data_IF_998413915578
#
_entry.id   IF_998413915578
#
_cell.length_a   1.000
_cell.length_b   1.000
_cell.length_c   1.000
_cell.angle_alpha   90.00
_cell.angle_beta   90.00
_cell.angle_gamma   90.00
#
_symmetry.space_group_name_H-M   'P 1'
#
loop_
_entity.id
_entity.type
_entity.pdbx_description
1 polymer ?
#
# COMPACT_ATOMS: atom_id res chain seq x y z
N UNK A 1 12.72 -13.05 -18.82
CA UNK A 1 11.83 -13.00 -18.03
C UNK A 1 10.69 -12.47 -18.56
N UNK A 2 9.28 -12.80 -18.33
CA UNK A 2 8.16 -12.42 -18.90
C UNK A 2 7.88 -11.09 -18.32
N UNK A 3 7.90 -9.58 -19.69
CA UNK A 3 8.27 -8.40 -19.30
C UNK A 3 7.07 -8.08 -18.06
N UNK A 4 6.06 -8.30 -18.53
CA UNK A 4 4.70 -8.15 -17.33
C UNK A 4 5.25 -8.45 -15.89
N UNK A 5 6.17 -9.53 -15.60
CA UNK A 5 6.19 -10.10 -14.11
C UNK A 5 7.50 -9.38 -13.90
N UNK A 6 8.60 -9.01 -14.68
CA UNK A 6 9.11 -8.06 -13.95
C UNK A 6 8.47 -6.48 -13.54
N UNK A 7 8.09 -6.25 -14.34
CA UNK A 7 7.34 -4.97 -13.81
C UNK A 7 5.96 -5.12 -13.26
N UNK A 8 5.57 -6.13 -13.28
CA UNK A 8 4.76 -6.48 -11.60
C UNK A 8 5.70 -6.09 -10.42
N UNK A 9 6.46 -7.05 -10.05
CA UNK A 9 7.78 -7.03 -9.32
C UNK A 9 7.81 -5.37 -9.06
N UNK A 10 8.56 -4.93 -9.74
CA UNK A 10 9.22 -3.40 -9.52
C UNK A 10 7.59 -2.67 -9.41
N UNK A 11 6.59 -2.81 -9.87
CA UNK A 11 5.69 -2.04 -9.14
C UNK A 11 5.34 -2.56 -7.57
N UNK A 12 5.25 -3.23 -7.44
CA UNK A 12 4.66 -4.53 -5.92
C UNK A 12 5.85 -3.94 -5.21
N UNK A 13 7.09 -4.25 -5.21
CA UNK A 13 8.25 -3.72 -4.67
C UNK A 13 8.35 -2.32 -4.31
N UNK A 14 7.95 -1.58 -4.92
CA UNK A 14 8.08 -0.21 -5.11
C UNK A 14 6.59 0.54 -4.35
N UNK A 15 5.27 -0.47 -4.40
CA UNK A 15 4.57 -0.10 -3.30
C UNK A 15 4.49 -0.41 -2.04
N UNK A 16 5.06 -1.90 -1.84
CA UNK A 16 5.37 -2.35 -0.68
C UNK A 16 6.57 -0.91 0.40
N UNK A 17 7.35 -0.63 -0.66
CA UNK A 17 8.21 0.19 -0.09
C UNK A 17 7.83 1.51 0.38
N UNK A 18 6.68 2.24 -0.34
CA UNK A 18 6.26 3.03 -0.07
C UNK A 18 5.28 2.92 0.92
N UNK A 19 4.74 2.35 1.33
CA UNK A 19 3.73 1.62 1.86
C UNK A 19 4.42 1.68 3.14
N UNK A 20 5.66 0.89 3.65
CA UNK A 20 6.75 0.77 4.90
C UNK A 20 7.06 2.45 5.05
N UNK A 21 7.77 2.98 4.24
CA UNK A 21 8.00 4.30 4.27
C UNK A 21 6.80 5.11 4.87
N UNK A 22 5.50 5.19 4.08
CA UNK A 22 4.34 5.93 4.80
C UNK A 22 4.19 5.57 6.30
N UNK A 23 4.10 4.40 6.37
CA UNK A 23 3.59 3.62 8.17
C UNK A 23 4.49 4.45 9.07
N UNK A 24 5.83 4.06 8.85
CA UNK A 24 7.18 4.45 9.49
C UNK A 24 7.53 5.99 9.51
N UNK A 25 7.18 6.48 8.34
CA UNK A 25 7.55 8.15 8.71
C UNK A 25 6.33 9.15 9.77
N UNK A 26 7.00 10.57 10.41
CA UNK A 26 5.93 10.90 11.04
C UNK A 26 5.54 12.31 9.79
N UNK A 27 5.38 11.86 9.10
CA UNK A 27 5.42 13.05 8.04
C UNK A 27 3.75 13.17 7.08
N UNK A 28 3.08 12.43 7.97
CA UNK A 28 1.39 12.37 7.31
C UNK A 28 0.74 14.00 7.59
N UNK A 29 0.89 14.55 8.02
CA UNK A 29 0.67 15.65 8.24
C UNK A 29 1.36 16.89 8.86
N UNK A 30 1.60 18.08 8.39
CA UNK A 30 2.38 19.06 9.21
C UNK A 30 1.08 20.15 9.69
N UNK A 31 1.16 20.15 11.02
CA UNK A 31 0.51 21.53 11.60
C UNK A 31 1.53 22.48 11.54
N UNK A 32 0.94 23.76 10.87
CA UNK A 32 1.58 25.19 10.84
C UNK A 32 1.49 25.81 11.62
N UNK A 33 2.31 26.18 12.70
CA UNK A 33 1.68 27.13 13.44
C UNK A 33 2.24 28.48 13.02
N UNK A 34 1.94 29.93 14.02
CA UNK A 34 2.30 30.85 13.34
C UNK A 34 4.43 30.62 13.40
N UNK A 35 5.32 30.08 14.10
CA UNK A 35 6.48 30.07 14.67
C UNK A 35 6.62 28.57 14.46
N UNK A 36 6.21 27.78 14.24
CA UNK A 36 6.66 26.51 13.95
C UNK A 36 5.85 25.66 14.01
N UNK A 37 6.60 24.77 12.65
CA UNK A 37 5.88 23.02 12.18
C UNK A 37 6.09 22.39 12.93
N UNK A 38 4.66 21.66 13.10
CA UNK A 38 4.94 19.90 13.49
C UNK A 38 4.75 18.80 12.57
N UNK A 39 5.42 17.96 12.83
CA UNK A 39 4.78 16.57 11.96
C UNK A 39 4.25 16.17 12.59
N UNK A 40 3.33 15.49 11.95
CA UNK A 40 2.72 14.13 13.15
C UNK A 40 2.06 13.05 12.26
N UNK A 41 2.99 11.60 12.60
CA UNK A 41 2.68 10.72 11.96
C UNK A 41 1.64 9.90 12.75
N UNK A 42 1.49 8.64 11.97
CA UNK A 42 0.70 7.78 12.71
C UNK A 42 1.00 7.38 14.15
N UNK A 43 2.12 7.10 14.73
CA UNK A 43 2.47 7.07 15.72
C UNK A 43 2.44 8.16 17.04
N UNK A 44 1.20 8.06 17.83
CA UNK A 44 1.33 8.74 18.72
C UNK A 44 2.26 8.90 19.74
N UNK A 45 3.56 9.47 19.90
CA UNK A 45 4.28 9.66 20.68
C UNK A 45 4.10 10.06 22.38
N UNK A 46 2.83 10.81 22.33
CA UNK A 46 2.24 10.74 23.78
C UNK A 46 1.11 9.71 24.04
N UNK A 47 1.59 8.84 25.01
CA UNK A 47 0.34 7.95 25.27
C UNK A 47 -0.62 8.64 26.27
N UNK A 48 -0.61 10.04 26.86
CA UNK A 48 -1.59 10.62 27.71
C UNK A 48 -2.91 11.00 26.62
N UNK A 49 -2.30 11.70 25.08
CA UNK A 49 -3.51 12.12 24.47
C UNK A 49 -4.43 11.47 23.83
N UNK A 50 -5.40 11.35 24.04
CA UNK A 50 -6.44 10.10 23.50
C UNK A 50 -6.68 9.72 22.31
N UNK A 51 -6.19 9.12 21.82
CA UNK A 51 -5.73 8.52 19.99
C UNK A 51 -7.19 8.56 19.35
N UNK A 52 -7.35 9.43 18.75
CA UNK A 52 -8.80 9.44 17.94
C UNK A 52 -8.72 8.18 16.89
N UNK A 53 -10.00 7.44 17.23
CA UNK A 53 -10.08 6.05 16.68
C UNK A 53 -10.21 5.44 15.47
N UNK A 54 -9.71 6.70 14.64
CA UNK A 54 -9.85 6.79 13.24
C UNK A 54 -8.24 6.44 13.17
N UNK A 55 -7.10 6.83 13.59
CA UNK A 55 -5.93 6.60 13.83
C UNK A 55 -5.38 4.87 13.93
N UNK A 56 -5.93 4.35 14.59
CA UNK A 56 -5.95 3.05 14.67
C UNK A 56 -6.38 2.45 14.29
N UNK A 57 -7.77 2.93 13.47
CA UNK A 57 -8.05 2.14 11.80
C UNK A 57 -6.95 2.37 11.04
N UNK A 58 -6.74 2.96 10.79
CA UNK A 58 -5.90 3.48 10.05
C UNK A 58 -4.78 2.61 9.41
N UNK A 59 -3.99 2.53 11.50
CA UNK A 59 -2.61 2.21 11.27
C UNK A 59 -2.97 0.15 11.46
N UNK A 60 -3.97 0.00 11.51
CA UNK A 60 -4.31 -1.69 11.03
C UNK A 60 -4.26 -1.81 10.07
N UNK A 61 -5.15 -0.94 8.85
CA UNK A 61 -5.32 -1.56 7.56
C UNK A 61 -4.22 -1.10 6.75
N UNK A 62 -3.24 -0.16 7.65
CA UNK A 62 -1.32 -0.22 6.87
C UNK A 62 -0.93 -0.96 7.00
N UNK A 63 -1.49 -1.89 8.25
CA UNK A 63 -0.09 -2.74 8.78
C UNK A 63 -0.72 -3.94 7.65
N UNK A 64 -2.00 -4.16 7.50
CA UNK A 64 -2.63 -5.39 6.62
C UNK A 64 -2.51 -5.43 4.94
N UNK A 65 -2.35 -3.74 4.90
CA UNK A 65 -1.56 -3.29 2.93
C UNK A 65 -0.29 -4.13 3.16
N UNK A 66 0.65 -4.11 4.22
CA UNK A 66 2.06 -4.18 4.26
C UNK A 66 2.21 -5.69 4.35
N UNK A 67 1.18 -6.07 5.22
CA UNK A 67 1.64 -8.05 5.30
C UNK A 67 1.20 -8.33 3.88
N UNK A 68 -0.61 -7.93 3.42
CA UNK A 68 -0.53 -8.41 2.00
C UNK A 68 -0.04 -7.57 0.97
N UNK A 69 1.26 -6.98 0.65
CA UNK A 69 1.76 -6.68 -0.49
C UNK A 69 3.06 -7.30 0.02
N UNK A 70 3.56 -7.89 0.85
CA UNK A 70 4.84 -8.65 1.32
C UNK A 70 4.48 -10.08 0.87
N UNK A 71 3.28 -10.44 0.87
CA UNK A 71 2.93 -12.17 0.87
C UNK A 71 3.11 -11.64 -0.83
N UNK A 72 2.18 -10.99 -1.46
CA UNK A 72 1.88 -10.52 -3.18
C UNK A 72 3.42 -10.48 -3.66
N UNK A 73 4.10 -10.08 -2.76
CA UNK A 73 6.15 -9.63 -3.98
C UNK A 73 6.36 -11.12 -3.35
N UNK A 74 6.54 -11.53 -2.49
CA UNK A 74 7.10 -13.45 -2.30
C UNK A 74 6.37 -13.76 -3.24
N UNK A 75 5.63 -14.24 -3.19
CA UNK A 75 4.84 -15.12 -4.31
C UNK A 75 5.48 -14.98 -6.07
N UNK A 76 5.15 -13.43 -6.44
CA UNK A 76 6.02 -13.37 -7.30
C UNK A 76 7.08 -13.45 -7.46
N UNK A 77 8.44 -13.49 -6.47
CA UNK A 77 9.43 -13.92 -6.50
C UNK A 77 9.58 -15.13 -6.53
N UNK A 78 8.86 -15.81 -5.70
CA UNK A 78 8.87 -17.47 -6.32
C UNK A 78 8.48 -17.65 -7.58
N UNK A 79 7.55 -17.25 -7.74
CA UNK A 79 7.33 -17.10 -9.52
C UNK A 79 8.40 -17.31 -10.16
N UNK A 80 8.84 -16.41 -10.39
CA UNK A 80 10.42 -16.38 -10.73
C UNK A 80 11.42 -17.43 -10.72
N UNK A 81 11.22 -18.04 -9.74
CA UNK A 81 12.29 -18.88 -9.66
C UNK A 81 11.58 -20.86 -9.90
N UNK A 82 11.60 -21.05 -11.25
CA UNK A 82 11.40 -22.50 -11.86
C UNK A 82 11.63 -23.31 -10.93
N UNK A 83 12.76 -23.22 -10.40
CA UNK A 83 12.92 -24.61 -9.88
C UNK A 83 12.36 -24.61 -8.01
N UNK A 84 11.66 -23.68 -7.57
CA UNK A 84 10.86 -23.33 -6.46
C UNK A 84 9.43 -23.15 -6.76
N UNK A 85 8.78 -23.11 -7.93
CA UNK A 85 6.95 -23.03 -8.22
C UNK A 85 6.61 -24.28 -8.24
N UNK A 86 5.71 -24.48 -7.73
CA UNK A 86 4.47 -25.14 -8.24
C UNK A 86 3.63 -24.29 -9.30
N UNK A 87 3.11 -25.50 -10.29
CA UNK A 87 2.73 -25.21 -11.58
C UNK A 87 1.67 -23.71 -11.21
N UNK A 88 1.73 -22.63 -12.11
CA UNK A 88 0.94 -21.99 -12.45
C UNK A 88 0.32 -20.91 -11.56
N UNK A 89 -0.04 -21.29 -10.22
CA UNK A 89 -0.90 -20.54 -9.17
C UNK A 89 -0.21 -19.65 -8.35
N UNK A 90 1.27 -19.55 -8.76
CA UNK A 90 1.51 -18.49 -8.15
C UNK A 90 1.01 -16.99 -8.44
N UNK A 91 1.19 -16.59 -9.54
CA UNK A 91 0.52 -15.26 -10.21
C UNK A 91 -0.75 -15.21 -9.69
N UNK A 92 -1.69 -16.02 -9.33
CA UNK A 92 -3.07 -15.83 -9.25
C UNK A 92 -3.14 -15.43 -7.68
N UNK A 93 -2.42 -16.06 -6.48
CA UNK A 93 -2.60 -15.63 -5.35
C UNK A 93 -1.85 -14.26 -5.05
N UNK A 94 -0.54 -14.06 -6.18
CA UNK A 94 -0.55 -12.65 -6.05
C UNK A 94 -1.19 -11.95 -6.42
N UNK A 95 -1.46 -12.02 -8.17
CA UNK A 95 -2.53 -11.03 -8.13
C UNK A 95 -3.67 -10.76 -6.88
N UNK A 96 -4.52 -11.53 -5.83
CA UNK A 96 -5.48 -11.50 -5.21
C UNK A 96 -4.90 -10.44 -4.20
N UNK A 97 -3.32 -11.08 -3.85
CA UNK A 97 -3.09 -10.38 -2.58
C UNK A 97 -2.60 -8.85 -2.94
N UNK A 98 -2.42 -8.92 -3.97
CA UNK A 98 -2.29 -7.37 -4.52
C UNK A 98 -3.26 -6.47 -4.56
N UNK A 99 -4.50 -6.92 -4.96
CA UNK A 99 -5.53 -6.00 -5.28
C UNK A 99 -6.24 -6.40 -3.12
N UNK A 100 -6.54 -7.69 -2.53
CA UNK A 100 -6.02 -6.71 -0.98
C UNK A 100 -5.47 -5.90 -0.53
N UNK A 101 -4.35 -6.18 -0.74
CA UNK A 101 -2.83 -4.54 -0.74
C UNK A 101 -3.80 -3.22 -0.70
N UNK A 102 -3.93 -3.61 -2.16
CA UNK A 102 -4.51 -2.33 -2.87
C UNK A 102 -6.08 -1.48 -2.26
N UNK A 103 -6.79 -2.52 -1.62
CA UNK A 103 -7.96 -2.63 -0.92
C UNK A 103 -7.74 -1.86 0.50
N UNK A 104 -6.73 -2.41 1.33
CA UNK A 104 -6.55 -2.29 2.92
C UNK A 104 -6.27 -1.01 2.67
N UNK A 105 -4.97 -0.50 1.60
CA UNK A 105 -4.46 0.78 1.38
C UNK A 105 -5.49 1.84 1.42
N UNK A 106 -6.48 1.58 0.37
CA UNK A 106 -7.42 2.71 -0.27
C UNK A 106 -8.51 2.77 1.27
N UNK A 107 -8.63 1.83 2.02
CA UNK A 107 -9.64 2.33 3.11
C UNK A 107 -8.72 2.90 4.32
N UNK A 108 -7.77 2.60 4.37
CA UNK A 108 -6.66 3.30 5.06
C UNK A 108 -6.54 4.76 4.99
N UNK A 109 -6.23 5.26 3.57
CA UNK A 109 -6.43 6.30 2.78
C UNK A 109 -7.81 7.13 3.31
N UNK A 110 -9.08 6.50 2.77
CA UNK A 110 -10.24 7.43 2.73
C UNK A 110 -10.49 7.27 4.13
N UNK A 111 -10.33 6.47 5.20
CA UNK A 111 -10.62 6.76 6.66
C UNK A 111 -10.11 7.87 7.12
N UNK A 112 -8.93 8.27 7.44
CA UNK A 112 -8.11 8.72 7.21
C UNK A 112 -8.44 10.53 6.71
N UNK A 113 -9.16 10.62 5.06
CA UNK A 113 -9.10 11.81 4.77
C UNK A 113 -10.36 12.30 5.14
N UNK A 114 -11.60 11.32 4.91
CA UNK A 114 -12.69 11.00 5.32
C UNK A 114 -12.86 12.39 7.31
N UNK A 115 -11.97 11.37 7.70
CA UNK A 115 -11.76 11.90 8.98
C UNK A 115 -11.53 13.30 9.65
N UNK A 116 -10.27 13.33 8.83
CA UNK A 116 -9.50 14.55 8.78
C UNK A 116 -10.60 16.00 8.49
N UNK A 117 -11.11 15.42 7.30
CA UNK A 117 -12.05 16.44 6.49
C UNK A 117 -13.00 17.07 7.55
N UNK A 118 -13.24 15.93 8.37
CA UNK A 118 -14.47 16.28 9.46
C UNK A 118 -13.89 17.31 10.96
N UNK A 119 -12.75 16.72 11.09
CA UNK A 119 -12.33 18.24 12.18
C UNK A 119 -12.31 19.62 11.42
N UNK A 120 -13.04 20.19 12.19
CA UNK A 120 -13.21 21.66 12.04
C UNK A 120 -11.75 22.39 12.37
N UNK A 121 -11.30 23.10 11.07
CA UNK A 121 -10.12 24.21 11.32
C UNK A 121 -10.08 25.12 12.19
N UNK A 122 -9.53 24.68 13.58
CA UNK A 122 -9.13 25.69 14.11
C UNK A 122 -8.37 26.73 13.86
N UNK A 123 -8.81 27.85 14.27
CA UNK A 123 -8.79 28.97 13.47
C UNK A 123 -7.04 29.26 13.81
N UNK A 124 -6.81 28.81 14.76
CA UNK A 124 -4.73 28.94 14.91
C UNK A 124 -3.63 28.29 14.18
N UNK A 125 -4.31 27.00 14.00
CA UNK A 125 -3.44 25.92 13.33
C UNK A 125 -3.82 25.53 12.16
N UNK A 126 -3.42 25.66 10.98
CA UNK A 126 -3.41 25.26 9.45
C UNK A 126 -2.63 24.05 9.14
N UNK A 127 -3.37 22.78 9.49
CA UNK A 127 -3.44 21.63 9.01
C UNK A 127 -3.11 20.74 7.83
N UNK A 128 -1.71 20.40 7.03
CA UNK A 128 -1.55 20.34 5.76
C UNK A 128 -1.25 18.76 5.40
N UNK A 129 -2.05 18.18 4.61
CA UNK A 129 -1.33 16.67 4.11
C UNK A 129 0.22 16.47 3.79
N UNK A 130 0.89 16.04 4.34
CA UNK A 130 2.68 15.81 3.71
C UNK A 130 2.54 14.71 3.06
N UNK A 131 3.93 14.88 2.74
CA UNK A 131 4.39 13.87 1.35
C UNK A 131 3.96 12.14 1.77
N UNK A 132 3.75 11.98 3.27
CA UNK A 132 3.67 10.40 3.70
C UNK A 132 2.29 9.43 3.42
N UNK A 133 1.49 10.94 3.51
CA UNK A 133 -0.10 10.90 3.13
C UNK A 133 -0.06 10.51 1.12
N UNK A 134 0.34 11.15 0.68
CA UNK A 134 0.71 10.64 -0.62
C UNK A 134 1.42 10.14 -0.99
N UNK A 135 2.40 9.00 -0.61
CA UNK A 135 2.75 8.12 -0.60
C UNK A 135 2.15 6.69 -0.22
N UNK A 136 1.08 7.14 0.81
CA UNK A 136 0.11 6.00 1.05
C UNK A 136 -0.75 5.79 -0.31
N UNK A 137 -1.01 6.66 -1.37
CA UNK A 137 -2.02 7.07 -2.47
C UNK A 137 -1.32 6.68 -3.91
N UNK A 138 -0.34 6.44 -3.53
CA UNK A 138 0.75 6.12 -4.89
C UNK A 138 1.23 4.96 -4.04
N UNK A 139 1.13 4.44 -3.33
CA UNK A 139 0.89 2.62 -2.86
C UNK A 139 -0.11 1.92 -3.16
N UNK A 140 -0.90 2.30 -3.42
CA UNK A 140 -2.39 2.12 -3.92
C UNK A 140 -2.43 1.94 -5.25
N UNK A 141 -2.52 3.05 -5.78
CA UNK A 141 -1.87 2.64 -7.07
C UNK A 141 -0.66 1.94 -7.56
N UNK A 142 0.36 1.62 -6.86
CA UNK A 142 1.38 0.69 -7.51
C UNK A 142 0.72 -0.72 -7.44
N UNK A 143 -0.20 -1.00 -6.05
CA UNK A 143 -0.63 -2.44 -5.70
C UNK A 143 -1.57 -2.86 -6.78
N UNK A 144 -2.72 -1.38 -7.52
CA UNK A 144 -3.76 -1.98 -8.69
C UNK A 144 -2.39 -2.36 -9.88
N UNK A 145 -1.16 -1.98 -10.09
CA UNK A 145 -0.82 -2.00 -11.27
C UNK A 145 -0.08 -3.31 -10.78
N UNK A 146 0.55 -3.58 -9.70
CA UNK A 146 1.35 -5.00 -9.75
C UNK A 146 -0.01 -6.42 -9.90
N UNK A 147 -0.99 -5.43 -9.50
CA UNK A 147 -2.14 -7.07 -9.32
C UNK A 147 -2.57 -6.83 -10.95
N UNK A 148 -3.02 -5.89 -11.88
CA UNK A 148 -3.24 -6.05 -13.08
C UNK A 148 -1.84 -6.51 -13.97
N UNK A 149 -1.00 -6.69 -13.68
CA UNK A 149 0.04 -6.96 -14.89
C UNK A 149 0.64 -8.29 -14.28
N UNK A 150 0.43 -8.67 -12.87
CA UNK A 150 0.24 -10.39 -12.36
C UNK A 150 -0.62 -11.18 -12.90
N UNK A 151 -2.05 -10.24 -12.98
CA UNK A 151 -3.03 -11.19 -13.47
C UNK A 151 -2.81 -11.29 -15.34
N UNK A 152 -2.47 -10.26 -15.88
CA UNK A 152 -1.82 -10.00 -17.30
C UNK A 152 -0.77 -11.72 -18.13
N UNK A 153 -0.20 -11.64 -16.60
CA UNK A 153 0.87 -12.44 -17.25
C UNK A 153 0.59 -14.36 -16.63
N UNK A 154 -0.64 -14.16 -15.59
CA UNK A 154 -1.32 -15.30 -15.81
C UNK A 154 -2.42 -15.87 -16.62
N UNK A 155 -2.76 -14.84 -17.61
CA UNK A 155 -3.62 -14.90 -18.55
C UNK A 155 -2.82 -15.08 -19.63
N UNK A 156 -1.28 -14.59 -20.00
CA UNK A 156 -0.82 -14.96 -20.99
C UNK A 156 -0.31 -16.50 -21.00
N UNK A 157 0.16 -16.87 -19.40
CA UNK A 157 0.83 -18.55 -19.64
C UNK A 157 -0.33 -19.38 -19.69
N UNK A 158 -1.82 -19.20 -19.41
CA UNK A 158 -2.66 -20.13 -19.54
C UNK A 158 -3.31 -20.00 -21.37
N UNK A 159 -3.06 -18.99 -21.74
CA UNK A 159 -3.21 -19.27 -23.18
C UNK A 159 -1.98 -19.93 -23.49
N UNK A 160 -1.09 -20.21 -23.64
CA UNK A 160 0.40 -20.62 -24.10
C UNK A 160 0.05 -22.14 -23.56
N UNK A 161 -0.56 -22.84 -22.66
CA UNK A 161 -0.96 -23.65 -22.72
C UNK A 161 -2.17 -24.43 -23.26
N UNK A 162 -2.91 -23.40 -23.63
CA UNK A 162 -4.63 -24.00 -24.43
C UNK A 162 -3.51 -23.97 -26.11
N UNK A 163 -2.89 -23.65 -26.33
CA UNK A 163 -1.77 -23.55 -27.54
C UNK A 163 -1.62 -25.03 -27.87
N UNK A 164 -0.93 -25.28 -26.99
CA UNK A 164 -0.37 -26.71 -27.13
C UNK A 164 -1.06 -27.76 -26.67
N UNK A 165 -2.36 -27.67 -26.37
CA UNK A 165 -3.06 -28.94 -26.95
C UNK A 165 -3.75 -29.08 -27.94
#
# INVERSE_FOLDING_TARGET
MEPCRSLALFAGSLGLTSSLIALTTDFWIVATGPHFSAHSGLWPTSQETQVAGYIHVTQSFCILAVLWGLVSVSFLILSCIPALSAPGRGPLVSTVMAFSAALSILVAMAVYTSMRWSQTPFSQVQTFFSWSFYLGWVSFILFLFAGCLSLGAHCRTRRAEYETL
#
